data_IF_438119678461
#
_entry.id   IF_438119678461
#
_cell.length_a   1.000
_cell.length_b   1.000
_cell.length_c   1.000
_cell.angle_alpha   90.00
_cell.angle_beta   90.00
_cell.angle_gamma   90.00
#
_symmetry.space_group_name_H-M   'P 1'
#
loop_
_entity.id
_entity.type
_entity.pdbx_description
1 polymer ?
#
# COMPACT_ATOMS: atom_id res chain seq x y z
N UNK A 1 11.14 -13.18 3.19
CA UNK A 1 10.59 -13.20 4.89
C UNK A 1 9.47 -12.54 4.45
N UNK A 2 8.46 -12.90 5.42
CA UNK A 2 7.29 -12.39 5.69
C UNK A 2 7.30 -11.50 6.70
N UNK A 3 6.26 -10.13 6.59
CA UNK A 3 6.52 -9.20 7.49
C UNK A 3 5.26 -9.70 8.19
N UNK A 4 3.93 -10.34 7.61
CA UNK A 4 2.83 -10.30 7.74
C UNK A 4 2.41 -11.68 7.87
N UNK A 5 1.85 -12.32 9.43
CA UNK A 5 1.80 -13.69 9.72
C UNK A 5 0.13 -13.50 9.95
N UNK A 6 -1.09 -14.64 9.63
CA UNK A 6 -2.16 -14.78 9.62
C UNK A 6 -2.47 -15.96 10.14
N UNK A 7 -2.87 -15.93 10.96
CA UNK A 7 -3.49 -17.16 12.07
C UNK A 7 -4.82 -17.08 12.23
N UNK A 8 -5.71 -18.44 11.86
CA UNK A 8 -6.88 -18.53 11.93
C UNK A 8 -7.08 -19.89 12.12
N UNK A 9 -8.28 -20.01 11.95
CA UNK A 9 -9.18 -21.34 12.39
C UNK A 9 -9.84 -21.67 11.51
N UNK A 10 -10.05 -22.73 10.82
CA UNK A 10 -10.85 -23.65 9.78
C UNK A 10 -12.25 -23.40 9.37
N UNK A 11 -13.04 -23.27 10.58
CA UNK A 11 -14.57 -23.05 10.59
C UNK A 11 -14.91 -22.22 10.54
N UNK A 12 -14.83 -21.01 10.97
CA UNK A 12 -15.38 -19.72 10.78
C UNK A 12 -14.39 -18.28 10.29
N UNK A 13 -13.34 -18.34 10.71
CA UNK A 13 -12.07 -17.68 10.37
C UNK A 13 -11.89 -17.72 8.65
N UNK A 14 -11.77 -18.32 7.87
CA UNK A 14 -11.68 -18.61 6.89
C UNK A 14 -11.26 -17.54 5.77
N UNK A 15 -12.84 -17.00 5.58
CA UNK A 15 -13.02 -16.12 4.95
C UNK A 15 -12.71 -14.73 5.00
N UNK A 16 -12.32 -14.43 6.02
CA UNK A 16 -11.79 -13.29 6.37
C UNK A 16 -10.07 -12.99 6.20
N UNK A 17 -9.24 -14.47 6.97
CA UNK A 17 -8.29 -15.48 6.77
C UNK A 17 -7.84 -14.77 5.20
N UNK A 18 -8.50 -15.19 4.15
CA UNK A 18 -8.39 -15.17 2.55
C UNK A 18 -8.51 -13.49 2.21
N UNK A 19 -9.29 -12.71 3.09
CA UNK A 19 -9.67 -11.42 2.62
C UNK A 19 -8.31 -10.85 3.16
N UNK A 20 -7.93 -10.86 4.23
CA UNK A 20 -6.48 -10.11 5.11
C UNK A 20 -5.74 -10.62 3.85
N UNK A 21 -5.57 -11.90 3.47
CA UNK A 21 -4.21 -12.52 2.70
C UNK A 21 -4.00 -11.35 1.22
N UNK A 22 -5.32 -11.22 0.63
CA UNK A 22 -5.90 -10.92 -0.79
C UNK A 22 -5.51 -9.44 -0.97
N UNK A 23 -5.58 -8.94 0.06
CA UNK A 23 -5.86 -7.35 0.57
C UNK A 23 -4.38 -6.51 0.57
N UNK A 24 -4.16 -7.54 1.77
CA UNK A 24 -2.31 -7.25 2.47
C UNK A 24 -1.32 -7.41 1.65
N UNK A 25 -1.32 -8.57 1.14
CA UNK A 25 -0.67 -9.42 -0.17
C UNK A 25 -0.87 -7.67 -1.29
N UNK A 26 -2.04 -7.63 -1.89
CA UNK A 26 -1.90 -7.00 -2.73
C UNK A 26 -1.36 -5.52 -2.66
N UNK A 27 -1.43 -4.62 -1.06
CA UNK A 27 -0.61 -3.35 -0.54
C UNK A 27 0.86 -3.66 -0.71
N UNK A 28 1.47 -4.88 -0.14
CA UNK A 28 2.68 -4.86 0.80
C UNK A 28 3.64 -5.77 -0.01
N UNK A 29 3.29 -6.61 -1.08
CA UNK A 29 3.95 -7.39 -1.78
C UNK A 29 3.01 -9.36 -1.88
N UNK A 30 2.98 -9.86 -2.81
CA UNK A 30 2.66 -11.28 -2.17
C UNK A 30 3.73 -11.89 -1.24
N UNK A 31 4.95 -11.64 -1.29
CA UNK A 31 5.96 -12.70 -0.37
C UNK A 31 5.69 -11.66 1.41
N UNK A 32 5.10 -10.57 1.17
CA UNK A 32 5.06 -9.87 2.47
C UNK A 32 3.78 -10.41 4.01
N UNK A 33 3.06 -11.39 3.17
CA UNK A 33 1.95 -12.02 4.04
C UNK A 33 2.04 -13.60 3.98
N UNK A 34 2.50 -14.19 5.24
CA UNK A 34 2.18 -15.68 4.85
C UNK A 34 0.65 -15.82 5.97
N UNK A 35 -0.19 -16.60 4.97
CA UNK A 35 -1.24 -17.23 4.92
C UNK A 35 -1.53 -18.67 5.78
N UNK A 36 -1.27 -18.71 7.30
CA UNK A 36 -1.33 -19.96 8.23
C UNK A 36 -1.90 -21.03 7.24
N UNK A 37 -1.84 -22.29 7.06
CA UNK A 37 -2.43 -23.17 6.17
C UNK A 37 -2.87 -23.06 4.39
N UNK A 38 -2.11 -22.36 4.22
CA UNK A 38 -1.92 -22.02 2.48
C UNK A 38 -0.38 -22.18 1.89
N UNK A 39 0.17 -21.67 2.86
CA UNK A 39 1.62 -21.16 2.13
C UNK A 39 2.85 -22.43 1.65
N UNK A 40 1.94 -23.57 2.14
CA UNK A 40 2.64 -24.89 2.22
C UNK A 40 2.85 -25.85 1.66
N UNK A 41 4.28 -25.80 0.26
CA UNK A 41 3.82 -26.82 -0.66
C UNK A 41 3.97 -28.61 -0.04
N UNK A 42 3.72 -29.10 -0.59
CA UNK A 42 2.86 -30.87 -0.38
C UNK A 42 4.51 -31.44 0.01
N UNK A 43 5.01 -32.02 1.12
CA UNK A 43 5.57 -32.75 1.26
C UNK A 43 6.82 -32.07 2.49
N UNK A 44 6.61 -30.82 3.16
CA UNK A 44 7.58 -30.12 3.91
C UNK A 44 6.85 -30.65 5.00
N UNK A 45 7.70 -30.47 6.18
CA UNK A 45 7.51 -30.75 7.74
C UNK A 45 6.87 -29.47 8.18
N UNK A 46 5.30 -29.48 8.49
CA UNK A 46 4.52 -28.46 8.32
C UNK A 46 4.71 -27.97 10.05
N UNK A 47 4.97 -28.40 10.83
CA UNK A 47 5.09 -28.04 12.40
C UNK A 47 6.40 -26.87 11.99
N UNK A 48 7.41 -26.62 11.71
CA UNK A 48 8.94 -26.55 11.83
C UNK A 48 8.53 -24.94 10.76
N UNK A 49 8.06 -25.07 9.51
CA UNK A 49 8.09 -23.71 8.90
C UNK A 49 7.11 -22.92 9.61
N UNK A 50 5.95 -23.36 9.89
CA UNK A 50 4.91 -22.53 10.43
C UNK A 50 5.43 -21.08 11.94
N UNK A 51 6.21 -22.62 12.74
CA UNK A 51 6.75 -21.98 14.10
C UNK A 51 7.83 -20.87 13.37
N UNK A 52 9.03 -21.05 12.70
CA UNK A 52 9.81 -20.35 11.56
C UNK A 52 9.02 -18.94 11.28
N UNK A 53 7.92 -19.17 10.36
CA UNK A 53 7.58 -17.95 9.99
C UNK A 53 6.58 -17.05 10.64
N UNK A 54 6.03 -17.31 11.91
CA UNK A 54 5.92 -16.92 12.87
C UNK A 54 6.82 -16.21 13.86
N UNK A 55 7.59 -16.87 14.30
CA UNK A 55 8.64 -16.53 15.04
C UNK A 55 9.65 -15.00 13.54
N UNK A 56 9.46 -15.03 13.05
CA UNK A 56 9.92 -14.14 11.80
C UNK A 56 9.41 -13.14 11.66
N UNK A 57 8.04 -13.24 11.45
CA UNK A 57 7.49 -12.09 11.53
C UNK A 57 7.08 -11.15 12.12
N UNK A 58 7.19 -9.63 11.88
CA UNK A 58 6.75 -8.17 12.58
C UNK A 58 5.52 -8.07 13.14
N UNK A 59 4.89 -8.85 12.15
CA UNK A 59 3.41 -8.64 12.83
C UNK A 59 2.80 -9.90 12.61
N UNK A 60 2.05 -10.72 14.05
CA UNK A 60 0.40 -11.32 13.58
C UNK A 60 -0.84 -11.08 13.65
N UNK A 61 -1.47 -11.37 12.89
CA UNK A 61 -3.16 -11.12 12.97
C UNK A 61 -3.40 -12.71 13.52
N UNK A 62 -4.14 -12.15 14.36
CA UNK A 62 -5.15 -13.38 15.27
C UNK A 62 -7.01 -13.55 14.61
N UNK A 63 -7.15 -13.72 13.72
CA UNK A 63 -8.27 -14.20 13.30
C UNK A 63 -9.54 -15.11 14.39
N UNK A 64 -10.30 -14.22 14.91
CA UNK A 64 -10.80 -14.75 16.14
C UNK A 64 -12.49 -14.64 15.81
N UNK A 65 -13.30 -15.40 15.40
CA UNK A 65 -14.41 -15.96 15.00
C UNK A 65 -15.17 -16.10 16.79
N UNK A 66 -16.29 -16.29 16.65
CA UNK A 66 -17.26 -17.03 17.94
C UNK A 66 -17.00 -18.26 18.19
N UNK A 67 -16.85 -18.82 17.29
CA UNK A 67 -16.10 -20.39 17.71
C UNK A 67 -15.03 -20.75 18.19
N UNK A 68 -14.06 -19.57 18.37
CA UNK A 68 -12.91 -19.74 18.53
C UNK A 68 -11.78 -19.89 19.42
N UNK A 69 -12.52 -19.26 21.02
CA UNK A 69 -12.41 -19.74 22.24
C UNK A 69 -12.84 -21.47 22.78
N UNK A 70 -14.10 -21.83 22.37
CA UNK A 70 -14.50 -22.72 22.65
C UNK A 70 -14.36 -24.13 21.46
N UNK A 71 -13.90 -24.08 20.53
CA UNK A 71 -13.39 -24.59 19.34
C UNK A 71 -13.08 -26.15 19.78
N UNK A 72 -13.61 -26.92 19.61
CA UNK A 72 -13.21 -28.43 19.97
C UNK A 72 -11.95 -28.69 19.93
N UNK A 73 -10.76 -29.53 20.58
CA UNK A 73 -9.81 -30.01 20.07
C UNK A 73 -10.33 -31.46 18.82
N UNK A 74 -9.19 -31.36 18.30
CA UNK A 74 -9.47 -32.27 16.96
C UNK A 74 -9.24 -34.26 17.22
N UNK A 75 -8.88 -34.32 18.50
CA UNK A 75 -7.79 -35.30 18.88
C UNK A 75 -9.37 -35.73 20.54
N UNK A 76 -9.10 -34.90 21.07
CA UNK A 76 -10.51 -34.81 22.06
C UNK A 76 -11.82 -33.76 21.97
N UNK A 77 -12.09 -34.25 21.25
CA UNK A 77 -13.93 -32.97 21.51
C UNK A 77 -13.98 -32.38 22.75
N UNK A 78 -14.18 -33.08 23.82
CA UNK A 78 -14.19 -32.91 24.91
C UNK A 78 -13.52 -31.78 25.33
N UNK A 79 -12.08 -31.42 25.31
CA UNK A 79 -11.45 -30.88 25.23
C UNK A 79 -11.42 -29.26 24.36
N UNK A 80 -11.37 -28.09 24.87
CA UNK A 80 -11.16 -27.39 23.81
C UNK A 80 -9.71 -27.17 22.89
N UNK A 81 -9.56 -26.90 21.90
CA UNK A 81 -8.43 -26.95 21.24
C UNK A 81 -7.30 -25.98 21.77
N UNK A 82 -7.41 -24.36 22.04
CA UNK A 82 -6.46 -23.89 22.91
C UNK A 82 -6.06 -24.48 23.78
N UNK A 83 -6.64 -25.29 24.57
CA UNK A 83 -6.35 -25.93 25.94
C UNK A 83 -5.16 -27.36 25.68
N UNK A 84 -4.98 -27.58 25.01
CA UNK A 84 -3.84 -28.83 24.04
C UNK A 84 -2.75 -27.51 23.66
N UNK A 85 -1.81 -28.18 24.46
CA UNK A 85 -0.20 -27.32 23.94
C UNK A 85 0.34 -28.02 22.36
N UNK A 86 -0.68 -28.91 21.88
CA UNK A 86 -0.02 -29.16 20.58
C UNK A 86 -0.87 -28.53 19.75
N UNK A 87 -1.82 -27.72 19.89
CA UNK A 87 -2.90 -27.02 18.88
C UNK A 87 -1.86 -25.79 18.45
N UNK A 88 -2.30 -25.61 17.40
CA UNK A 88 -1.71 -24.92 16.13
C UNK A 88 -1.47 -23.32 16.25
N UNK A 89 -2.90 -23.53 16.45
CA UNK A 89 -3.14 -21.62 16.63
C UNK A 89 -2.61 -21.30 18.01
N UNK A 90 -3.17 -22.14 19.16
CA UNK A 90 -2.24 -21.34 20.55
C UNK A 90 -0.47 -21.18 20.02
N UNK A 91 -0.16 -22.51 19.40
CA UNK A 91 1.31 -22.63 19.18
C UNK A 91 2.20 -21.08 18.92
N UNK A 92 1.50 -20.50 17.05
CA UNK A 92 1.75 -19.76 16.42
C UNK A 92 1.58 -18.33 17.40
N UNK A 93 0.20 -18.07 17.74
CA UNK A 93 0.55 -16.92 18.97
C UNK A 93 1.48 -17.17 20.37
N UNK A 94 1.55 -18.26 20.77
CA UNK A 94 2.80 -18.05 21.87
C UNK A 94 4.69 -17.73 21.17
N UNK A 95 4.47 -18.36 19.98
CA UNK A 95 5.55 -18.46 19.15
C UNK A 95 5.83 -16.54 18.82
N UNK A 96 5.09 -16.19 18.23
CA UNK A 96 4.72 -15.03 18.05
C UNK A 96 4.77 -13.55 19.44
N UNK A 97 4.18 -13.72 20.54
CA UNK A 97 4.48 -13.45 21.94
C UNK A 97 5.53 -13.42 22.05
N UNK A 98 6.08 -14.75 22.15
CA UNK A 98 7.69 -14.63 22.60
C UNK A 98 8.57 -14.02 21.60
N UNK A 99 8.43 -13.62 20.95
CA UNK A 99 9.31 -13.24 19.73
C UNK A 99 9.43 -11.99 19.91
N UNK A 100 8.40 -11.33 20.53
CA UNK A 100 8.27 -9.92 19.91
C UNK A 100 7.43 -8.93 19.09
N UNK A 101 7.15 -10.21 18.51
CA UNK A 101 6.00 -9.60 17.45
C UNK A 101 4.98 -8.91 17.54
N UNK A 102 4.36 -7.48 16.69
CA UNK A 102 2.98 -6.88 17.13
C UNK A 102 2.03 -8.16 16.88
N UNK A 103 1.58 -8.58 18.09
CA UNK A 103 0.07 -9.16 17.70
C UNK A 103 -1.12 -8.48 17.80
N UNK A 104 -2.08 -8.36 17.18
CA UNK A 104 -3.03 -7.94 16.53
C UNK A 104 -4.39 -8.91 16.78
N UNK A 105 -4.90 -8.75 17.51
CA UNK A 105 -6.54 -9.80 17.58
C UNK A 105 -7.67 -9.09 16.56
N UNK A 106 -7.98 -10.13 15.69
CA UNK A 106 -8.98 -9.50 14.69
C UNK A 106 -10.32 -10.16 15.29
N UNK A 107 -11.33 -9.60 15.95
CA UNK A 107 -12.66 -9.92 16.13
C UNK A 107 -13.67 -9.90 14.66
N UNK A 108 -14.19 -10.77 14.70
CA UNK A 108 -14.86 -11.26 13.24
C UNK A 108 -16.44 -11.04 13.84
N UNK A 109 -16.99 -10.00 13.11
CA UNK A 109 -18.26 -9.67 13.81
C UNK A 109 -18.56 -8.76 14.97
N UNK A 110 -19.83 -8.09 15.01
CA UNK A 110 -20.58 -7.72 16.54
C UNK A 110 -20.63 -8.31 17.58
N UNK A 111 -20.81 -9.59 17.15
CA UNK A 111 -21.10 -10.60 18.30
C UNK A 111 -19.82 -11.59 18.90
N UNK A 112 -18.80 -11.38 18.72
CA UNK A 112 -17.61 -11.57 19.37
C UNK A 112 -17.31 -10.72 20.26
N UNK A 113 -17.65 -10.90 21.58
CA UNK A 113 -16.86 -10.04 22.65
C UNK A 113 -15.27 -10.27 22.61
N UNK A 114 -14.84 -9.54 23.86
CA UNK A 114 -13.74 -9.16 23.97
C UNK A 114 -13.10 -10.66 24.36
N UNK A 115 -11.39 -11.00 23.99
CA UNK A 115 -10.63 -11.84 24.93
C UNK A 115 -10.84 -11.58 26.67
N UNK A 116 -11.50 -12.89 27.27
CA UNK A 116 -10.96 -12.90 28.78
C UNK A 116 -9.77 -13.51 29.00
N UNK A 117 -9.07 -12.75 29.33
CA UNK A 117 -7.67 -13.52 30.03
C UNK A 117 -7.58 -14.90 31.08
N UNK A 118 -8.80 -15.27 31.53
CA UNK A 118 -8.96 -15.98 32.39
C UNK A 118 -9.41 -17.15 32.07
N UNK A 119 -10.08 -17.11 30.87
CA UNK A 119 -10.60 -18.57 29.67
C UNK A 119 -9.56 -18.66 28.91
N UNK A 120 -8.72 -18.24 28.56
CA UNK A 120 -7.30 -18.24 27.75
C UNK A 120 -6.48 -19.49 29.08
N UNK A 121 -5.22 -20.36 28.41
CA UNK A 121 -4.48 -20.69 29.05
C UNK A 121 -3.41 -19.62 29.29
N UNK A 122 -2.97 -19.72 30.60
CA UNK A 122 -2.25 -18.66 30.86
C UNK A 122 -0.74 -18.10 30.15
N UNK A 123 -0.26 -19.31 29.22
CA UNK A 123 0.52 -18.64 28.00
C UNK A 123 0.04 -17.62 26.52
N UNK A 124 -1.47 -17.19 26.82
CA UNK A 124 -1.89 -16.52 25.95
C UNK A 124 -2.57 -15.53 26.67
N UNK A 125 -2.44 -15.46 27.78
CA UNK A 125 -3.82 -14.05 28.86
C UNK A 125 -3.09 -12.92 28.09
N UNK A 126 -1.65 -12.63 27.64
CA UNK A 126 -1.64 -11.72 27.01
C UNK A 126 -2.17 -11.22 25.89
N UNK A 127 -2.56 -12.21 25.25
CA UNK A 127 -3.03 -11.52 23.95
C UNK A 127 -4.88 -10.92 24.09
N UNK A 128 -5.32 -11.06 25.23
CA UNK A 128 -6.68 -10.61 25.44
C UNK A 128 -6.21 -9.21 26.26
N UNK A 129 -5.15 -8.56 26.53
CA UNK A 129 -4.39 -7.14 26.74
C UNK A 129 -4.09 -6.44 25.31
N UNK A 130 -3.94 -6.94 24.54
CA UNK A 130 -3.38 -6.68 23.28
C UNK A 130 -4.76 -6.18 22.62
N UNK A 131 -4.34 -4.43 22.02
CA UNK A 131 -5.60 -3.76 21.38
C UNK A 131 -6.25 -4.85 20.17
N UNK A 132 -7.31 -4.89 20.21
CA UNK A 132 -7.99 -5.12 19.05
C UNK A 132 -8.03 -4.63 17.76
N UNK A 133 -9.00 -4.95 16.89
CA UNK A 133 -9.30 -5.11 15.72
C UNK A 133 -10.60 -5.61 15.06
N UNK A 134 -11.86 -4.87 15.34
CA UNK A 134 -13.17 -5.40 14.69
C UNK A 134 -13.46 -4.99 13.20
N UNK A 135 -13.68 -6.63 12.60
CA UNK A 135 -14.04 -6.71 11.10
C UNK A 135 -15.00 -6.98 11.31
N UNK A 136 -15.58 -6.42 10.42
CA UNK A 136 -17.42 -6.41 9.93
C UNK A 136 -17.46 -7.13 8.35
N UNK A 137 -18.28 -8.69 8.49
CA UNK A 137 -18.12 -8.89 6.93
C UNK A 137 -18.49 -8.03 6.44
N UNK A 138 -19.29 -6.84 6.10
CA UNK A 138 -20.06 -6.05 5.33
C UNK A 138 -18.96 -4.73 4.61
N UNK A 139 -18.02 -4.39 5.98
CA UNK A 139 -17.72 -3.72 5.52
C UNK A 139 -15.75 -3.75 6.04
N UNK A 140 -15.56 -5.11 5.52
CA UNK A 140 -14.40 -5.87 5.71
C UNK A 140 -13.23 -5.04 4.45
N UNK A 141 -13.55 -4.56 3.43
CA UNK A 141 -12.45 -3.42 2.38
C UNK A 141 -12.09 -2.71 3.21
N UNK A 142 -12.97 -1.94 3.88
CA UNK A 142 -12.94 -0.49 4.67
C UNK A 142 -11.94 -0.97 5.77
N UNK A 143 -12.20 -1.80 6.37
CA UNK A 143 -11.64 -2.18 8.03
C UNK A 143 -10.13 -2.64 7.39
N UNK A 144 -10.09 -3.27 6.46
CA UNK A 144 -8.38 -3.70 6.13
C UNK A 144 -7.79 -2.80 5.40
N UNK A 145 -8.33 -2.22 4.74
CA UNK A 145 -7.75 -1.10 4.45
C UNK A 145 -7.29 0.17 6.07
N UNK A 146 -7.69 0.51 6.68
CA UNK A 146 -7.66 0.94 8.12
C UNK A 146 -6.67 0.60 8.38
N UNK A 147 -6.82 -1.28 8.52
CA UNK A 147 -6.07 -2.07 9.79
C UNK A 147 -4.35 -1.75 9.15
N UNK A 148 -4.52 -1.70 7.37
CA UNK A 148 -3.48 -1.57 6.97
C UNK A 148 -2.72 -0.57 6.94
N UNK A 149 -3.43 0.94 7.16
CA UNK A 149 -2.66 1.92 7.57
C UNK A 149 -2.13 2.27 8.89
N UNK A 150 -2.86 1.83 9.99
CA UNK A 150 -2.38 1.67 11.07
C UNK A 150 -0.96 0.86 11.37
N UNK A 151 -1.07 -0.58 10.43
CA UNK A 151 0.16 -1.41 10.68
C UNK A 151 1.38 -0.92 9.60
N UNK A 152 1.00 0.04 8.90
CA UNK A 152 2.13 1.28 8.37
C UNK A 152 2.87 1.92 9.36
N UNK A 153 2.11 2.87 10.30
CA UNK A 153 2.73 3.24 10.98
C UNK A 153 3.52 2.95 12.43
N UNK A 154 2.81 1.67 12.55
CA UNK A 154 3.42 0.99 13.49
C UNK A 154 4.76 -0.26 13.45
N UNK A 155 4.75 -0.59 11.95
CA UNK A 155 5.92 -1.43 11.17
C UNK A 155 6.90 -0.67 10.23
N UNK A 156 7.87 -0.06 10.58
CA UNK A 156 8.68 0.07 9.46
C UNK A 156 9.00 -0.20 8.41
N UNK A 157 9.10 -1.01 8.56
CA UNK A 157 9.05 -2.75 7.50
C UNK A 157 8.24 -2.93 6.57
N UNK A 158 6.82 -2.79 6.54
CA UNK A 158 5.32 -2.59 5.90
C UNK A 158 5.48 -1.15 5.78
N UNK A 159 5.92 -0.41 5.61
CA UNK A 159 6.09 1.36 5.46
C UNK A 159 7.11 1.12 4.06
N UNK A 160 8.40 0.43 3.83
CA UNK A 160 8.96 0.27 2.87
C UNK A 160 8.14 -0.59 2.37
N UNK A 161 7.37 -1.54 2.22
CA UNK A 161 6.54 -2.38 0.98
C UNK A 161 5.47 -1.72 0.73
N UNK A 162 4.67 -0.31 1.17
CA UNK A 162 3.46 0.12 0.60
C UNK A 162 3.78 0.43 -0.76
N UNK A 163 2.71 0.04 -1.58
CA UNK A 163 3.04 0.43 -2.80
C UNK A 163 1.43 1.44 -2.76
N UNK A 164 0.97 1.82 -1.88
CA UNK A 164 -0.17 2.84 -1.87
C UNK A 164 0.80 3.81 -2.28
N UNK A 165 1.63 4.32 -0.81
CA UNK A 165 2.36 5.30 -0.86
C UNK A 165 3.36 5.72 -2.30
N UNK A 166 3.52 4.68 -2.70
CA UNK A 166 4.15 4.35 -4.26
C UNK A 166 3.36 5.11 -5.26
N UNK A 167 2.05 4.48 -5.42
CA UNK A 167 1.63 4.93 -6.23
C UNK A 167 0.91 6.85 -6.12
N UNK A 168 1.07 7.21 -4.96
CA UNK A 168 0.66 8.85 -4.25
C UNK A 168 1.56 9.36 -5.18
N UNK A 169 2.90 8.66 -5.05
CA UNK A 169 4.29 9.15 -5.74
C UNK A 169 4.62 9.06 -6.98
N UNK A 170 4.01 8.10 -7.96
CA UNK A 170 3.39 8.67 -9.91
C UNK A 170 3.19 10.15 -9.65
N UNK A 171 3.71 11.09 -9.63
CA UNK A 171 3.23 12.25 -10.29
C UNK A 171 2.80 11.78 -11.70
N UNK A 172 1.45 11.98 -11.91
CA UNK A 172 0.71 11.84 -13.09
C UNK A 172 1.31 12.05 -14.37
N UNK A 173 1.62 11.23 -15.13
CA UNK A 173 2.21 11.40 -16.56
C UNK A 173 1.11 12.75 -17.56
N UNK A 174 2.11 13.56 -16.85
CA UNK A 174 1.31 14.90 -17.59
C UNK A 174 0.92 14.46 -19.09
N UNK A 175 -0.10 14.82 -19.45
CA UNK A 175 -0.75 14.38 -20.66
C UNK A 175 0.29 13.81 -22.01
N UNK A 176 0.63 12.46 -22.36
CA UNK A 176 1.87 12.88 -23.45
C UNK A 176 1.38 13.22 -24.23
N UNK A 177 2.35 14.26 -25.54
CA UNK A 177 1.74 14.47 -26.64
C UNK A 177 1.63 13.45 -27.68
N UNK A 178 0.08 13.24 -27.80
CA UNK A 178 0.25 11.83 -28.92
C UNK A 178 0.14 12.51 -30.28
N UNK A 179 1.01 13.59 -30.26
CA UNK A 179 1.34 14.14 -31.91
C UNK A 179 2.67 13.76 -32.21
N UNK A 180 2.71 12.41 -32.68
CA UNK A 180 3.87 12.09 -33.81
C UNK A 180 3.87 12.80 -34.76
N UNK A 181 4.58 13.73 -35.42
CA UNK A 181 5.32 14.81 -36.41
C UNK A 181 6.22 14.48 -37.03
N UNK A 182 6.23 13.34 -37.42
CA UNK A 182 7.27 11.93 -38.71
C UNK A 182 7.60 12.49 -40.02
N UNK A 183 6.92 14.16 -40.21
CA UNK A 183 6.84 14.57 -41.40
C UNK A 183 7.34 15.87 -41.66
N UNK A 184 7.36 16.81 -40.29
CA UNK A 184 7.57 17.90 -40.78
C UNK A 184 9.21 18.41 -40.18
N UNK A 185 10.46 18.89 -41.21
CA UNK A 185 11.37 19.19 -41.24
C UNK A 185 11.74 20.41 -41.02
N UNK A 186 12.04 21.17 -40.03
CA UNK A 186 12.41 22.63 -39.80
C UNK A 186 10.79 23.71 -39.87
N UNK A 187 10.96 24.49 -39.02
CA UNK A 187 10.04 25.88 -38.95
C UNK A 187 9.01 25.83 -37.34
N UNK A 188 8.13 26.70 -37.38
CA UNK A 188 7.79 27.28 -35.85
C UNK A 188 5.80 26.76 -36.18
N UNK A 189 5.61 25.92 -35.63
CA UNK A 189 4.11 25.35 -35.51
C UNK A 189 3.14 25.61 -34.32
N UNK A 190 2.41 25.86 -34.31
CA UNK A 190 1.44 25.88 -33.00
C UNK A 190 0.47 24.85 -33.07
N UNK A 191 -0.18 23.99 -32.15
CA UNK A 191 -0.32 22.76 -32.27
C UNK A 191 -1.96 23.03 -31.00
N UNK A 192 -3.14 23.04 -31.60
CA UNK A 192 -4.53 23.45 -30.55
C UNK A 192 -4.41 22.26 -29.87
N UNK A 193 -4.21 22.37 -28.52
CA UNK A 193 -4.66 21.57 -27.36
C UNK A 193 -3.53 21.64 -26.54
N UNK A 194 -3.00 20.98 -25.27
CA UNK A 194 -2.49 21.33 -24.17
C UNK A 194 -0.77 21.22 -24.34
N UNK A 195 -0.57 21.36 -25.78
CA UNK A 195 1.31 20.91 -25.94
C UNK A 195 1.62 22.21 -26.50
N UNK A 196 1.29 23.52 -26.80
CA UNK A 196 1.97 24.36 -26.78
C UNK A 196 3.02 24.87 -27.80
N UNK A 197 3.80 25.60 -27.77
CA UNK A 197 4.45 25.56 -29.42
C UNK A 197 5.76 25.30 -29.45
N UNK A 198 5.92 24.27 -30.73
CA UNK A 198 7.59 23.27 -31.24
C UNK A 198 8.02 24.17 -31.76
N UNK A 199 9.44 24.12 -31.61
CA UNK A 199 10.41 24.95 -32.56
C UNK A 199 11.57 23.89 -32.92
N UNK A 200 11.79 23.40 -34.08
CA UNK A 200 12.52 22.90 -34.60
C UNK A 200 13.46 23.32 -35.60
N UNK A 201 15.05 23.48 -35.11
CA UNK A 201 16.10 24.30 -36.18
C UNK A 201 16.37 25.33 -36.50
N UNK A 202 15.80 26.20 -35.06
CA UNK A 202 15.90 27.74 -34.68
C UNK A 202 17.62 28.37 -35.19
N UNK A 203 17.94 29.51 -35.86
CA UNK A 203 18.94 29.54 -36.03
C UNK A 203 18.93 31.27 -35.54
N UNK A 204 18.76 31.84 -34.68
CA UNK A 204 18.24 32.91 -33.89
C UNK A 204 17.43 32.93 -32.61
N UNK A 205 17.93 34.62 -31.88
CA UNK A 205 16.46 34.70 -30.57
C UNK A 205 15.41 34.59 -31.23
N UNK A 206 14.62 34.18 -30.05
CA UNK A 206 12.73 34.19 -31.06
C UNK A 206 12.30 34.46 -29.22
N UNK A 207 11.40 34.87 -29.56
CA UNK A 207 9.94 34.88 -28.54
C UNK A 207 8.96 34.05 -29.05
N UNK A 208 8.45 33.56 -28.05
CA UNK A 208 7.35 32.13 -28.60
C UNK A 208 5.60 32.61 -28.12
N UNK A 209 5.53 33.48 -27.65
CA UNK A 209 4.55 33.62 -26.27
C UNK A 209 4.14 33.30 -24.61
N UNK A 210 2.89 33.34 -24.88
CA UNK A 210 2.90 32.86 -23.28
C UNK A 210 2.54 31.05 -23.85
N UNK A 211 2.77 30.21 -22.87
CA UNK A 211 2.25 28.80 -22.82
C UNK A 211 3.49 28.14 -22.80
N UNK A 212 3.19 26.60 -23.22
CA UNK A 212 4.51 25.73 -22.51
C UNK A 212 5.32 25.31 -24.25
N UNK A 213 6.73 25.27 -23.68
CA UNK A 213 7.40 24.68 -24.58
C UNK A 213 7.92 23.47 -24.66
N UNK A 214 7.81 23.37 -25.94
CA UNK A 214 8.54 21.79 -26.05
C UNK A 214 9.37 21.78 -26.83
N UNK A 215 10.69 21.30 -26.94
CA UNK A 215 11.89 21.14 -27.54
C UNK A 215 13.16 20.78 -26.91
N UNK A 216 13.27 19.68 -26.88
CA UNK A 216 14.67 19.03 -26.11
C UNK A 216 15.33 19.78 -24.60
N UNK A 217 13.95 20.78 -24.41
CA UNK A 217 14.10 21.15 -22.33
C UNK A 217 12.47 21.71 -22.20
N UNK A 218 12.10 20.86 -21.36
CA UNK A 218 11.05 21.74 -20.97
C UNK A 218 10.88 22.81 -20.25
N UNK A 219 10.26 24.12 -20.67
CA UNK A 219 10.49 25.44 -20.01
C UNK A 219 9.00 25.79 -20.14
N UNK A 220 8.72 26.27 -18.90
CA UNK A 220 7.21 26.08 -18.13
C UNK A 220 7.58 28.09 -17.92
N UNK A 221 6.42 28.94 -17.62
CA UNK A 221 6.08 30.51 -17.68
C UNK A 221 5.66 31.37 -18.78
N UNK A 222 5.20 32.04 -18.25
CA UNK A 222 5.20 33.79 -18.74
C UNK A 222 6.32 34.32 -19.25
N UNK A 223 6.55 34.22 -20.82
CA UNK A 223 7.71 34.67 -21.43
C UNK A 223 8.88 34.01 -21.76
N UNK A 224 8.81 32.55 -22.20
CA UNK A 224 9.72 32.25 -22.55
C UNK A 224 10.44 32.13 -23.67
N UNK A 225 11.93 32.60 -23.27
CA UNK A 225 13.09 32.78 -24.71
C UNK A 225 13.75 31.54 -24.72
N UNK A 226 13.76 31.20 -26.46
CA UNK A 226 14.53 29.92 -26.69
C UNK A 226 15.71 31.00 -27.68
N UNK A 227 16.95 30.31 -27.01
CA UNK A 227 18.27 30.58 -28.27
C UNK A 227 19.00 29.35 -28.26
N UNK A 228 19.37 28.96 -29.61
CA UNK A 228 20.12 28.11 -30.44
C UNK A 228 21.13 28.60 -30.98
N UNK A 229 22.38 28.12 -31.08
CA UNK A 229 23.49 28.69 -31.27
C UNK A 229 24.60 29.44 -30.35
N UNK A 230 25.68 30.19 -31.07
CA UNK A 230 26.63 30.72 -30.27
C UNK A 230 25.51 32.64 -30.61
N UNK A 231 25.41 32.58 -29.14
CA UNK A 231 24.93 34.28 -28.86
C UNK A 231 25.89 35.17 -28.27
N UNK A 232 26.69 36.21 -29.50
CA UNK A 232 27.87 36.93 -28.81
C UNK A 232 27.09 38.48 -28.98
N UNK A 233 25.94 39.08 -27.83
CA UNK A 233 25.46 40.23 -27.62
C UNK A 233 24.89 40.77 -26.46
N UNK A 234 24.64 39.58 -25.72
CA UNK A 234 23.28 39.70 -24.37
C UNK A 234 21.98 39.91 -25.17
N UNK A 235 20.68 39.46 -24.14
CA UNK A 235 19.66 39.51 -24.45
C UNK A 235 18.86 41.03 -23.88
N UNK A 236 18.62 41.73 -24.73
CA UNK A 236 17.67 42.97 -23.95
C UNK A 236 16.51 43.09 -24.14
N UNK A 237 15.22 42.43 -23.07
CA UNK A 237 14.46 42.44 -23.64
C UNK A 237 13.61 43.68 -22.42
N UNK A 238 12.77 44.47 -22.83
CA UNK A 238 11.95 45.74 -22.39
C UNK A 238 10.85 45.37 -22.04
N UNK A 239 9.72 44.74 -20.78
CA UNK A 239 8.48 44.17 -20.69
C UNK A 239 8.06 45.63 -20.68
N UNK A 240 6.70 45.69 -21.40
CA UNK A 240 5.86 47.31 -21.11
C UNK A 240 4.96 46.98 -20.06
N UNK A 241 4.27 47.66 -19.28
CA UNK A 241 3.20 47.53 -17.83
C UNK A 241 2.24 46.56 -18.91
N UNK A 242 1.64 46.15 -17.87
CA UNK A 242 0.22 44.85 -18.14
C UNK A 242 -0.98 45.64 -18.49
N UNK A 243 -1.62 45.63 -19.44
CA UNK A 243 -2.78 45.78 -19.95
C UNK A 243 -3.96 45.27 -18.83
N UNK A 244 -4.98 45.62 -18.19
CA UNK A 244 -5.67 45.10 -17.29
C UNK A 244 -6.72 44.45 -18.39
N UNK A 245 -7.35 42.98 -17.79
CA UNK A 245 -7.96 42.24 -18.58
C UNK A 245 -9.61 42.30 -18.63
N UNK A 246 -10.17 42.89 -19.03
CA UNK A 246 -12.29 42.94 -18.87
C UNK A 246 -12.37 42.07 -18.44
N UNK A 247 -12.52 42.32 -16.98
CA UNK A 247 -13.79 40.73 -16.08
C UNK A 247 -12.79 41.08 -14.67
N UNK A 248 -11.79 41.94 -14.09
CA UNK A 248 -11.89 41.99 -13.04
C UNK A 248 -12.71 43.08 -12.21
N UNK A 249 -13.64 43.06 -12.88
CA UNK A 249 -14.84 43.81 -11.80
C UNK A 249 -15.97 43.40 -11.52
N UNK A 250 -16.41 43.01 -10.16
CA UNK A 250 -16.86 43.26 -9.41
C UNK A 250 -17.05 42.05 -8.34
#
# INVERSE_FOLDING_TARGET
MHEIFINYRTKGGKAVAHGCDDRLSARFGPDSVFLARKSIDPGNNYVEALEQAARRSRVLLAVIDEEWLDAPDRHQPARKALDNPHDWVRREIEEALSSGALVVPLLIGRHVEQLDPHRLPASLAELAECQYVRIDLHTMNSDLTELGDRLVQQVPGLAALDRRARTDYVAEPGPQPTVRNDHQSGGIGQVGGSVGTFVNDAHGPLHTGRGNLYGGSHISGDGSNHIAGDNRGGIRERFGPRAPREGDEQ
#
